data_IF_306235757726
#
_entry.id   IF_306235757726
#
_cell.length_a   1.000
_cell.length_b   1.000
_cell.length_c   1.000
_cell.angle_alpha   90.00
_cell.angle_beta   90.00
_cell.angle_gamma   90.00
#
_symmetry.space_group_name_H-M   'P 1'
#
loop_
_entity.id
_entity.type
_entity.pdbx_description
1 polymer ?
#
# COMPACT_ATOMS: atom_id res chain seq x y z
N UNK A 1 -22.16 -16.64 1.74
CA UNK A 1 -20.59 -16.69 1.37
C UNK A 1 -20.08 -15.67 1.90
N UNK A 2 -18.89 -16.17 3.36
CA UNK A 2 -18.26 -14.96 3.73
C UNK A 2 -17.52 -13.77 2.91
N UNK A 3 -17.01 -12.69 2.56
CA UNK A 3 -16.70 -11.68 1.94
C UNK A 3 -15.27 -12.69 1.77
N UNK A 4 -14.58 -12.89 3.26
CA UNK A 4 -13.36 -13.80 3.27
C UNK A 4 -12.59 -14.66 2.08
N UNK A 5 -13.83 -15.56 2.08
CA UNK A 5 -13.73 -17.00 1.05
C UNK A 5 -13.94 -16.34 -0.24
N UNK A 6 -14.62 -15.17 -0.77
CA UNK A 6 -14.50 -14.78 -1.75
C UNK A 6 -13.16 -13.86 -2.00
N UNK A 7 -13.24 -13.42 -1.42
CA UNK A 7 -11.63 -12.61 -1.60
C UNK A 7 -10.42 -13.75 -1.79
N UNK A 8 -10.24 -14.68 -1.23
CA UNK A 8 -9.38 -15.70 -1.21
C UNK A 8 -9.58 -16.65 -2.69
N UNK A 9 -11.01 -16.61 -3.15
CA UNK A 9 -10.98 -17.54 -4.63
C UNK A 9 -10.61 -16.41 -5.74
N UNK A 10 -10.87 -15.69 -5.38
CA UNK A 10 -10.65 -14.09 -6.59
C UNK A 10 -9.37 -14.07 -6.10
N UNK A 11 -8.47 -14.01 -5.42
CA UNK A 11 -7.25 -13.50 -5.28
C UNK A 11 -6.18 -14.64 -5.76
N UNK A 12 -6.35 -15.86 -5.11
CA UNK A 12 -5.74 -17.49 -5.79
C UNK A 12 -5.77 -18.10 -6.89
N UNK A 13 -6.88 -17.79 -7.87
CA UNK A 13 -7.26 -18.37 -8.77
C UNK A 13 -7.77 -17.25 -9.96
N UNK A 14 -8.50 -16.24 -9.95
CA UNK A 14 -8.44 -15.39 -10.52
C UNK A 14 -7.00 -14.50 -11.13
N UNK A 15 -6.15 -14.46 -10.16
CA UNK A 15 -5.50 -13.38 -10.28
C UNK A 15 -4.11 -14.13 -11.07
N UNK A 16 -3.50 -15.51 -10.99
CA UNK A 16 -2.60 -15.82 -11.87
C UNK A 16 -3.12 -16.26 -13.19
N UNK A 17 -4.39 -16.43 -13.31
CA UNK A 17 -5.05 -16.80 -14.58
C UNK A 17 -5.09 -15.59 -15.58
N UNK A 18 -5.27 -14.16 -14.73
CA UNK A 18 -5.17 -13.00 -15.84
C UNK A 18 -3.74 -12.70 -16.48
N UNK A 19 -3.09 -12.54 -15.36
CA UNK A 19 -1.00 -12.43 -15.42
C UNK A 19 -0.77 -13.48 -16.29
N UNK A 20 -1.29 -14.86 -16.58
CA UNK A 20 -0.98 -16.08 -17.40
C UNK A 20 -1.52 -15.44 -18.85
N UNK A 21 -2.29 -14.95 -19.10
CA UNK A 21 -2.33 -14.02 -20.45
C UNK A 21 -2.11 -12.74 -21.00
N UNK A 22 -1.44 -12.10 -19.69
CA UNK A 22 -1.05 -10.67 -20.09
C UNK A 22 0.48 -10.73 -20.22
N UNK A 23 1.04 -11.53 -20.79
CA UNK A 23 2.56 -12.02 -20.87
C UNK A 23 2.87 -10.97 -21.98
N UNK A 24 2.05 -10.82 -22.91
CA UNK A 24 2.79 -10.59 -24.27
C UNK A 24 2.30 -8.94 -24.68
N UNK A 25 2.11 -8.48 -23.23
CA UNK A 25 1.82 -6.77 -23.38
C UNK A 25 2.00 -6.19 -22.29
N UNK A 26 3.33 -5.24 -22.22
CA UNK A 26 3.42 -4.31 -20.55
C UNK A 26 2.07 -3.71 -20.02
N UNK A 27 1.50 -2.65 -21.39
CA UNK A 27 0.32 -2.15 -20.83
C UNK A 27 -0.74 -2.89 -20.79
N UNK A 28 -0.99 -3.76 -20.91
CA UNK A 28 -2.10 -4.96 -20.47
C UNK A 28 -2.05 -5.50 -19.17
N UNK A 29 -0.52 -5.85 -19.01
CA UNK A 29 -0.26 -6.29 -17.61
C UNK A 29 -0.31 -5.06 -16.24
N UNK A 30 0.34 -4.01 -16.80
CA UNK A 30 -0.59 -2.57 -16.06
C UNK A 30 -1.37 -2.37 -15.16
N UNK A 31 -2.86 -2.54 -16.74
CA UNK A 31 -3.99 -2.58 -16.33
C UNK A 31 -4.47 -3.68 -15.51
N UNK A 32 -3.97 -4.95 -15.89
CA UNK A 32 -4.91 -6.07 -15.05
C UNK A 32 -4.30 -5.75 -13.68
N UNK A 33 -2.70 -5.15 -13.40
CA UNK A 33 -2.35 -4.75 -11.83
C UNK A 33 -3.38 -3.72 -11.13
N UNK A 34 -3.82 -2.48 -12.17
CA UNK A 34 -4.67 -1.96 -11.72
C UNK A 34 -6.68 -2.56 -11.10
N UNK A 35 -6.90 -3.04 -12.49
CA UNK A 35 -7.89 -3.68 -12.02
C UNK A 35 -7.86 -4.73 -10.79
N UNK A 36 -6.59 -5.48 -10.19
CA UNK A 36 -6.59 -6.13 -9.22
C UNK A 36 -6.83 -5.66 -7.97
N UNK A 37 -5.79 -4.23 -7.75
CA UNK A 37 -5.94 -3.67 -6.99
C UNK A 37 -7.45 -2.91 -6.82
N UNK A 38 -7.89 -2.49 -7.57
CA UNK A 38 -9.01 -2.04 -7.33
C UNK A 38 -10.22 -2.79 -6.83
N UNK A 39 -10.22 -3.99 -7.43
CA UNK A 39 -11.09 -4.95 -7.30
C UNK A 39 -11.45 -5.27 -5.51
N UNK A 40 -9.75 -6.04 -5.17
CA UNK A 40 -9.47 -5.81 -3.62
C UNK A 40 -9.92 -4.56 -2.98
N UNK A 41 -9.24 -3.64 -3.50
CA UNK A 41 -9.89 -2.20 -2.61
C UNK A 41 -11.53 -2.14 -2.12
N UNK A 42 -12.08 -2.72 -3.18
CA UNK A 42 -13.56 -2.63 -3.55
C UNK A 42 -14.39 -3.88 -2.23
N UNK A 43 -13.37 -4.71 -2.11
CA UNK A 43 -13.77 -6.36 -1.78
C UNK A 43 -13.03 -6.00 0.20
N UNK A 44 -12.11 -5.47 0.24
CA UNK A 44 -11.81 -5.25 1.49
C UNK A 44 -12.64 -4.11 2.53
N UNK A 45 -13.16 -3.13 1.51
CA UNK A 45 -14.20 -2.14 1.81
C UNK A 45 -15.46 -2.68 2.14
N UNK A 46 -15.66 -3.91 1.86
CA UNK A 46 -16.82 -4.26 1.88
C UNK A 46 -17.02 -5.46 3.38
N UNK A 47 -15.62 -5.58 3.47
CA UNK A 47 -15.58 -6.33 5.14
C UNK A 47 -15.99 -5.95 6.37
N UNK A 48 -15.89 -4.29 6.19
CA UNK A 48 -16.05 -3.15 6.65
C UNK A 48 -14.88 -3.59 7.78
N UNK A 49 -14.18 -4.10 7.73
CA UNK A 49 -12.65 -3.88 9.05
C UNK A 49 -12.22 -2.69 9.68
N UNK A 50 -12.41 -2.69 10.84
CA UNK A 50 -12.54 -1.07 12.09
C UNK A 50 -11.15 -1.88 12.79
N UNK A 51 -10.51 -1.06 12.68
CA UNK A 51 -9.24 -1.21 13.80
C UNK A 51 -8.11 0.05 13.71
N UNK A 52 -7.75 0.42 14.83
CA UNK A 52 -6.61 1.34 15.54
C UNK A 52 -5.34 0.84 14.81
N UNK A 53 -4.98 -0.92 14.49
CA UNK A 53 -3.66 -1.21 14.70
C UNK A 53 -3.57 -1.23 13.10
N UNK A 54 -3.00 -0.06 12.63
CA UNK A 54 -2.96 -0.21 10.89
C UNK A 54 -1.41 0.25 10.97
N UNK A 55 -1.08 -0.67 9.53
CA UNK A 55 0.22 -0.39 9.01
C UNK A 55 0.25 0.39 7.87
N UNK A 56 0.25 1.59 8.14
CA UNK A 56 0.95 2.34 6.22
C UNK A 56 2.20 2.20 5.78
N UNK A 57 2.33 1.95 5.07
CA UNK A 57 3.87 1.17 3.80
C UNK A 57 4.27 1.71 2.87
N UNK A 58 4.98 2.91 3.02
CA UNK A 58 5.56 3.36 1.70
C UNK A 58 6.26 2.97 0.83
N UNK A 59 6.47 3.42 -0.29
CA UNK A 59 8.03 2.69 -0.93
C UNK A 59 8.86 3.81 -1.01
N UNK A 60 10.01 3.30 -1.02
CA UNK A 60 11.54 3.91 -0.84
C UNK A 60 11.29 5.65 -1.75
N UNK A 61 10.83 5.13 -3.01
CA UNK A 61 10.77 5.96 -4.21
C UNK A 61 9.86 7.15 -4.09
N UNK A 62 8.92 7.63 -2.50
CA UNK A 62 8.36 8.80 -2.49
C UNK A 62 9.59 9.66 -2.15
N UNK A 63 11.00 9.45 -1.83
CA UNK A 63 11.88 10.23 -1.26
C UNK A 63 12.36 10.51 -2.64
N UNK A 64 12.60 11.83 -2.49
CA UNK A 64 13.65 12.53 -3.56
C UNK A 64 15.13 11.99 -3.66
N UNK A 65 15.47 11.60 -5.05
CA UNK A 65 16.63 10.78 -5.58
C UNK A 65 17.91 12.01 -4.63
N UNK A 66 18.31 13.13 -3.97
CA UNK A 66 18.91 14.07 -3.94
C UNK A 66 19.02 13.95 -2.30
N UNK A 67 17.99 13.14 -1.58
CA UNK A 67 17.89 13.03 0.19
C UNK A 67 19.25 12.23 0.28
N UNK A 68 20.08 13.05 1.16
CA UNK A 68 21.16 12.19 1.83
C UNK A 68 20.57 11.02 3.09
N UNK A 69 19.74 11.31 3.48
CA UNK A 69 19.70 10.26 4.83
C UNK A 69 18.29 9.08 4.16
N UNK A 70 19.52 8.22 4.79
CA UNK A 70 18.79 6.61 4.52
C UNK A 70 17.42 6.35 5.27
N UNK A 71 15.79 6.15 4.58
CA UNK A 71 14.68 6.05 5.63
C UNK A 71 14.31 4.75 5.96
N UNK A 72 14.93 3.91 5.30
CA UNK A 72 14.66 2.16 5.39
C UNK A 72 14.66 1.62 6.56
N UNK A 73 15.51 2.37 7.67
CA UNK A 73 15.39 1.56 8.83
C UNK A 73 14.68 2.54 10.01
N UNK A 74 14.53 3.51 9.79
CA UNK A 74 13.80 4.61 10.67
C UNK A 74 13.41 6.23 9.67
N UNK A 75 12.34 5.65 9.34
CA UNK A 75 11.27 7.12 8.66
C UNK A 75 11.66 8.57 9.48
N UNK A 76 11.55 8.44 10.80
CA UNK A 76 11.95 9.68 11.50
C UNK A 76 13.02 10.26 11.47
N UNK A 77 13.94 9.54 10.69
CA UNK A 77 15.63 10.18 10.14
C UNK A 77 15.16 11.07 9.26
N UNK A 78 13.55 11.56 8.81
CA UNK A 78 13.78 12.04 8.16
C UNK A 78 13.53 14.05 8.42
N UNK A 79 14.65 15.02 7.77
CA UNK A 79 14.28 15.87 7.90
C UNK A 79 13.59 16.90 8.33
N UNK A 80 12.39 16.74 7.52
CA UNK A 80 11.01 16.87 7.19
C UNK A 80 10.89 18.24 6.39
N UNK A 81 12.27 18.37 5.23
CA UNK A 81 12.38 19.57 4.63
C UNK A 81 11.37 20.00 3.25
N UNK A 82 10.29 19.32 3.37
CA UNK A 82 9.24 19.61 2.26
C UNK A 82 9.61 19.44 0.93
N UNK A 83 10.60 18.70 0.85
CA UNK A 83 10.64 18.53 -0.68
C UNK A 83 10.19 17.29 -1.48
N UNK A 84 9.78 16.50 -0.02
CA UNK A 84 8.81 14.82 -0.70
C UNK A 84 8.10 15.03 0.39
N UNK A 85 6.88 14.51 0.05
CA UNK A 85 5.72 14.24 1.06
C UNK A 85 5.94 13.34 1.94
N UNK A 86 6.89 12.66 2.13
CA UNK A 86 7.64 12.17 3.40
C UNK A 86 7.14 12.97 5.11
N UNK A 87 7.12 14.04 4.41
CA UNK A 87 7.11 14.70 6.05
C UNK A 87 5.97 15.27 6.39
N UNK A 88 4.75 15.14 5.12
CA UNK A 88 3.46 14.90 5.24
C UNK A 88 3.03 13.68 6.01
N UNK A 89 3.11 12.75 5.49
CA UNK A 89 3.05 11.09 5.82
C UNK A 89 3.74 11.00 6.93
N UNK A 90 4.46 11.59 7.42
CA UNK A 90 4.71 11.27 8.97
C UNK A 90 4.03 11.76 9.78
N UNK A 91 3.27 12.96 9.56
CA UNK A 91 2.61 14.07 10.52
C UNK A 91 1.42 13.12 10.36
N UNK A 92 1.26 12.55 8.95
CA UNK A 92 -0.51 12.28 8.91
C UNK A 92 -0.51 10.75 10.05
N UNK A 93 0.83 9.81 9.72
CA UNK A 93 0.92 8.66 10.48
C UNK A 93 0.75 9.38 12.19
N UNK A 94 1.37 10.32 12.68
CA UNK A 94 1.42 10.68 14.05
C UNK A 94 0.32 11.02 14.55
N UNK A 95 -0.30 11.77 13.81
CA UNK A 95 -1.42 12.28 14.36
C UNK A 95 -2.84 11.25 14.53
N UNK A 96 -2.79 9.83 13.51
CA UNK A 96 -3.51 8.63 13.56
C UNK A 96 -3.13 7.77 14.41
N UNK A 97 -1.67 8.15 15.16
CA UNK A 97 -1.20 6.66 15.63
C UNK A 97 -0.81 5.31 14.98
N UNK A 98 -0.40 5.63 13.93
CA UNK A 98 -0.26 4.26 13.04
C UNK A 98 1.24 3.91 13.26
N UNK A 99 1.45 2.83 12.89
CA UNK A 99 2.72 1.71 12.41
C UNK A 99 3.11 3.04 10.89
N UNK A 100 4.54 3.34 10.92
CA UNK A 100 4.83 3.95 9.87
C UNK A 100 6.05 3.28 9.39
N UNK A 101 6.70 2.74 7.71
CA UNK A 101 7.21 2.06 7.62
C UNK A 101 8.06 2.71 6.13
N UNK A 102 9.06 2.40 5.91
CA UNK A 102 9.51 2.18 4.32
C UNK A 102 9.81 1.11 3.38
N UNK A 103 9.43 0.45 2.92
CA UNK A 103 10.40 -0.57 2.21
C UNK A 103 10.74 -0.46 0.84
N UNK A 104 12.03 -0.79 0.79
CA UNK A 104 12.27 -0.89 -0.83
C UNK A 104 12.25 -2.18 -1.74
N UNK A 105 11.36 -2.64 -1.21
CA UNK A 105 10.61 -3.89 -2.53
C UNK A 105 10.17 -5.13 -1.15
N UNK A 106 9.10 -5.76 -1.98
CA UNK A 106 8.39 -6.64 -1.60
C UNK A 106 9.38 -7.90 -0.45
N UNK A 107 10.46 -8.20 -0.39
CA UNK A 107 10.84 -8.89 0.72
C UNK A 107 10.79 -8.02 1.91
N UNK A 108 10.79 -7.16 2.03
CA UNK A 108 11.36 -6.26 3.19
C UNK A 108 9.89 -5.49 3.73
N UNK A 109 8.93 -5.72 2.88
CA UNK A 109 7.50 -5.63 2.74
C UNK A 109 7.03 -6.52 3.75
N UNK A 110 7.38 -7.78 3.07
CA UNK A 110 6.79 -8.86 4.03
C UNK A 110 7.28 -9.32 5.37
N UNK A 111 8.68 -8.80 5.64
CA UNK A 111 9.37 -9.43 6.70
C UNK A 111 8.68 -8.08 7.27
N UNK A 112 8.64 -6.82 7.43
CA UNK A 112 7.75 -5.61 8.12
C UNK A 112 6.24 -6.27 8.55
N UNK A 113 5.51 -6.52 7.71
CA UNK A 113 4.18 -6.97 8.13
C UNK A 113 4.23 -8.34 8.77
N UNK A 114 5.28 -9.07 9.06
CA UNK A 114 5.41 -10.57 9.44
C UNK A 114 6.07 -9.71 11.25
N UNK A 115 7.15 -8.75 11.41
CA UNK A 115 6.95 -8.42 12.86
C UNK A 115 6.27 -7.31 13.43
N UNK A 116 5.64 -6.01 12.76
CA UNK A 116 4.47 -5.54 13.23
C UNK A 116 3.12 -6.56 13.27
N UNK A 117 3.29 -7.52 12.90
CA UNK A 117 1.50 -8.21 12.82
C UNK A 117 0.55 -7.02 12.75
N UNK A 118 0.39 -6.15 11.83
CA UNK A 118 -0.99 -5.07 12.22
C UNK A 118 -2.21 -5.87 12.04
N UNK A 119 -3.12 -5.59 11.52
CA UNK A 119 -4.76 -5.84 11.86
C UNK A 119 -5.13 -4.92 9.88
N UNK A 120 -5.00 -4.23 9.98
CA UNK A 120 -5.07 -3.81 8.54
C UNK A 120 -3.92 -2.89 8.43
N UNK A 121 -3.63 -3.00 6.57
CA UNK A 121 -2.64 -2.01 5.62
C UNK A 121 -2.73 -1.32 5.07
N UNK A 122 -2.19 0.27 4.82
CA UNK A 122 -2.77 0.90 3.96
C UNK A 122 -1.17 1.22 2.94
N UNK A 123 -1.07 0.49 1.88
CA UNK A 123 -0.12 0.36 1.32
C UNK A 123 0.40 1.37 -0.28
N UNK A 124 1.52 2.43 -0.01
CA UNK A 124 1.67 3.05 -1.30
C UNK A 124 2.75 2.23 -2.31
N UNK A 125 2.88 2.36 -3.14
CA UNK A 125 3.74 1.40 -4.21
C UNK A 125 3.18 1.39 -5.65
N UNK A 126 3.99 0.97 -6.66
CA UNK A 126 3.85 0.75 -8.49
C UNK A 126 2.88 -0.11 -8.38
N UNK A 127 2.27 -0.32 -9.34
CA UNK A 127 1.01 -1.48 -9.40
C UNK A 127 1.22 -3.22 -9.22
N UNK A 128 2.54 -3.49 -9.50
CA UNK A 128 3.25 -4.64 -9.44
C UNK A 128 3.53 -5.16 -8.40
N UNK A 129 3.99 -3.99 -7.07
CA UNK A 129 4.33 -4.33 -5.81
C UNK A 129 3.08 -4.92 -4.83
N UNK A 130 2.15 -3.93 -5.40
CA UNK A 130 0.84 -3.88 -4.80
C UNK A 130 0.16 -4.77 -5.36
N UNK A 131 -0.22 -5.28 -5.95
CA UNK A 131 -0.87 -6.67 -6.61
C UNK A 131 -0.33 -8.10 -6.05
N UNK A 132 1.16 -7.64 -6.46
CA UNK A 132 1.68 -9.16 -5.78
C UNK A 132 2.02 -8.73 -3.93
N UNK A 133 1.83 -8.24 -3.60
CA UNK A 133 1.95 -7.57 -1.96
C UNK A 133 0.52 -7.90 -1.34
N UNK A 134 -0.28 -7.38 -2.31
CA UNK A 134 -2.09 -8.01 -1.88
C UNK A 134 -2.51 -9.57 -1.58
N UNK A 135 -1.82 -9.74 -2.43
CA UNK A 135 -1.98 -11.45 -2.85
C UNK A 135 -0.80 -12.39 -1.09
N UNK A 136 0.43 -12.05 -1.18
CA UNK A 136 1.08 -12.48 -0.48
C UNK A 136 0.64 -12.36 0.80
N UNK A 137 0.04 -10.96 1.28
CA UNK A 137 -0.22 -10.71 2.15
C UNK A 137 -1.61 -11.53 2.86
N UNK A 138 -2.37 -12.27 2.42
CA UNK A 138 -4.14 -12.93 2.02
C UNK A 138 -3.95 -13.74 3.20
N UNK A 139 -4.65 -13.57 4.52
CA UNK A 139 -5.89 -12.83 4.39
C UNK A 139 -5.96 -11.55 5.30
N UNK A 140 -4.87 -10.90 4.83
CA UNK A 140 -4.58 -9.69 5.64
C UNK A 140 -5.51 -8.24 5.66
N UNK A 141 -5.85 -7.56 5.23
CA UNK A 141 -6.98 -6.75 4.49
C UNK A 141 -5.84 -5.43 4.73
N UNK A 142 -5.03 -5.50 2.79
CA UNK A 142 -5.20 -4.25 2.33
C UNK A 142 -5.96 -3.21 1.37
N UNK A 143 -5.40 -1.49 1.47
CA UNK A 143 -5.77 -0.59 0.49
C UNK A 143 -4.58 -0.56 0.56
N UNK A 144 -4.46 -0.83 -1.13
CA UNK A 144 -3.54 -0.35 -2.08
C UNK A 144 -4.13 0.78 -2.58
N UNK A 145 -3.09 1.81 -2.50
CA UNK A 145 -3.20 3.09 -3.30
C UNK A 145 -1.83 3.44 -4.36
N UNK A 146 -2.08 3.51 -5.23
CA UNK A 146 -0.95 3.10 -6.54
C UNK A 146 -0.10 4.90 -6.79
N UNK A 147 1.27 4.89 -6.93
CA UNK A 147 1.92 6.27 -6.64
C UNK A 147 1.80 6.58 -8.11
N UNK A 148 1.93 8.40 -8.52
CA UNK A 148 2.45 8.61 -9.40
C UNK A 148 3.41 8.60 -9.51
N UNK A 149 4.12 8.51 -10.86
CA UNK A 149 5.41 8.22 -11.79
C UNK A 149 5.84 9.53 -12.98
N UNK A 150 5.64 10.45 -11.99
CA UNK A 150 5.82 11.72 -12.97
C UNK A 150 7.47 11.38 -13.83
N UNK A 151 8.86 11.58 -13.22
CA UNK A 151 9.89 11.38 -13.69
C UNK A 151 10.23 9.87 -13.90
N UNK A 152 8.87 9.01 -14.49
CA UNK A 152 9.42 7.55 -14.61
C UNK A 152 9.25 6.57 -13.46
N UNK A 153 9.81 5.13 -13.70
CA UNK A 153 9.36 4.06 -12.74
C UNK A 153 10.44 4.73 -11.76
N UNK A 154 10.46 4.42 -10.61
CA UNK A 154 11.11 4.28 -8.87
C UNK A 154 12.24 5.50 -8.93
N UNK A 155 11.45 6.75 -9.48
CA UNK A 155 12.54 7.64 -9.57
C UNK A 155 11.16 9.21 -8.87
N UNK A 156 11.27 9.79 -7.79
CA UNK A 156 10.71 10.75 -7.72
C UNK A 156 9.24 10.59 -7.58
N UNK A 157 8.80 9.90 -7.00
CA UNK A 157 7.16 9.52 -6.88
C UNK A 157 6.58 9.96 -6.31
N UNK A 158 5.16 10.04 -6.64
CA UNK A 158 4.13 10.65 -5.68
C UNK A 158 3.05 10.04 -5.32
N UNK A 159 2.10 10.56 -4.23
CA UNK A 159 1.25 9.83 -3.75
C UNK A 159 -0.14 11.63 -3.35
N UNK A 160 -1.20 10.62 -3.68
CA UNK A 160 -2.07 11.58 -3.06
C UNK A 160 -2.46 11.34 -1.70
N UNK A 161 -2.14 12.28 -0.78
CA UNK A 161 -2.50 12.45 0.41
C UNK A 161 -3.77 12.49 0.95
N UNK A 162 -5.43 12.65 0.35
CA UNK A 162 -6.61 12.17 0.60
C UNK A 162 -6.74 11.05 0.21
N UNK A 163 -6.01 10.32 -0.53
CA UNK A 163 -7.07 9.17 -0.79
C UNK A 163 -5.96 8.21 0.29
N UNK A 164 -4.98 8.66 1.40
CA UNK A 164 -4.34 7.84 2.10
C UNK A 164 -5.53 8.22 3.53
N UNK A 165 -5.64 9.53 3.47
CA UNK A 165 -6.42 9.81 4.66
C UNK A 165 -7.92 9.06 4.65
N UNK A 166 -8.39 8.99 3.74
CA UNK A 166 -9.40 8.24 3.01
C UNK A 166 -9.26 6.75 3.72
N UNK A 167 -8.30 6.11 3.25
CA UNK A 167 -8.55 4.82 3.62
C UNK A 167 -7.53 4.36 4.91
N UNK A 168 -6.85 5.25 5.74
CA UNK A 168 -6.85 5.41 7.46
C UNK A 168 -8.15 5.70 7.63
N UNK A 169 -9.07 6.54 7.26
CA UNK A 169 -10.44 7.02 7.99
C UNK A 169 -10.73 5.71 7.90
N UNK A 170 -11.18 5.24 6.58
CA UNK A 170 -12.37 3.43 6.81
C UNK A 170 -11.70 3.03 7.56
N UNK A 171 -10.58 2.45 8.02
CA UNK A 171 -10.06 1.13 8.89
C UNK A 171 -9.92 2.18 10.58
N UNK A 172 -9.86 3.41 10.60
CA UNK A 172 -10.19 4.17 12.13
C UNK A 172 -11.43 4.65 12.27
N UNK A 173 -12.32 4.44 11.38
CA UNK A 173 -13.85 5.18 11.89
C UNK A 173 -14.91 3.86 12.86
N UNK A 174 -14.38 4.21 14.27
CA UNK A 174 -15.39 4.24 15.01
C UNK A 174 -16.44 4.77 14.80
N UNK A 175 -17.95 3.95 14.80
CA UNK A 175 -19.01 4.86 14.96
C UNK A 175 -18.88 5.52 16.24
N UNK A 176 -18.13 6.29 16.61
CA UNK A 176 -18.81 7.53 18.13
C UNK A 176 -19.57 8.44 17.46
N UNK A 177 -20.64 7.68 17.26
CA UNK A 177 -22.04 8.40 17.38
C UNK A 177 -23.41 7.68 17.03
#
# INVERSE_FOLDING_TARGET
MSCRWIRGLTLKILYPLLILTSSFSKNRKESYQRFIINLNNKLVKREKVRTKNILLLLPHCLQIDECNNRLTYNIYNCERCGKCEIKDLIEIADNNHLNLFVATGGSLAKRIVHDVKPEAVVAVACENDLSSGIIDTYPLPVLGIPNERPFGPCLNTRVDLEKIKDAIGFFSNNNEK
#
